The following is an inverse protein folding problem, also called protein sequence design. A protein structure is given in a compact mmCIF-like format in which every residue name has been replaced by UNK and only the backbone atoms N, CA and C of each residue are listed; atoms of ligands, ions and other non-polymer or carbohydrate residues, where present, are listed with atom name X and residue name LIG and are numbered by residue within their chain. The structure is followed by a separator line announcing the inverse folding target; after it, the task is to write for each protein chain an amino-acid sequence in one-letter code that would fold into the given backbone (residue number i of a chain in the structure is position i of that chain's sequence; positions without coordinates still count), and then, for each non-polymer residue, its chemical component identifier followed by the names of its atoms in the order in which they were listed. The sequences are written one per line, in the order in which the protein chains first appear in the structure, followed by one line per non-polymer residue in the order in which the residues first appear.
data_IF_042514735624
#
_entry.id   IF_042514735624
#
_cell.length_a   1.000
_cell.length_b   1.000
_cell.length_c   1.000
_cell.angle_alpha   90.00
_cell.angle_beta   90.00
_cell.angle_gamma   90.00
#
_symmetry.space_group_name_H-M   'P 1'
#
loop_
_entity.id
_entity.type
_entity.pdbx_description
1 polymer ?
#
# COMPACT_ATOMS: atom_id res chain seq x y z
N UNK A 1 11.27 -25.76 -17.22
CA UNK A 1 11.14 -24.79 -16.41
C UNK A 1 10.29 -24.91 -15.05
N UNK A 2 11.00 -25.19 -14.03
CA UNK A 2 9.94 -25.30 -13.04
C UNK A 2 9.69 -23.71 -12.59
N UNK A 3 9.01 -23.25 -12.25
CA UNK A 3 8.27 -22.07 -11.55
C UNK A 3 8.57 -22.11 -10.28
N UNK A 4 9.41 -21.33 -9.96
CA UNK A 4 9.21 -21.10 -7.68
C UNK A 4 8.06 -20.45 -7.12
N UNK A 5 8.74 -20.43 -6.13
CA UNK A 5 7.41 -19.60 -4.72
C UNK A 5 7.53 -18.73 -5.08
N UNK A 6 8.73 -18.06 -5.44
CA UNK A 6 9.30 -16.58 -5.65
C UNK A 6 8.75 -16.16 -6.96
N UNK A 7 8.73 -16.35 -8.04
CA UNK A 7 7.99 -16.27 -9.09
C UNK A 7 6.54 -16.33 -8.81
N UNK A 8 6.11 -17.21 -8.30
CA UNK A 8 4.44 -17.61 -8.15
C UNK A 8 4.07 -16.06 -7.66
N UNK A 9 4.77 -15.76 -6.60
CA UNK A 9 4.14 -14.56 -5.43
C UNK A 9 4.47 -13.39 -6.42
N UNK A 10 5.38 -13.38 -6.95
CA UNK A 10 5.36 -12.03 -7.98
C UNK A 10 4.87 -11.58 -8.62
N UNK A 11 4.35 -12.67 -9.41
CA UNK A 11 3.52 -12.47 -10.61
C UNK A 11 1.83 -12.49 -9.43
N UNK A 12 1.79 -13.25 -8.62
CA UNK A 12 0.52 -13.15 -8.09
C UNK A 12 0.17 -11.39 -7.31
N UNK A 13 1.24 -11.03 -6.65
CA UNK A 13 1.62 -9.60 -6.07
C UNK A 13 1.09 -8.54 -7.49
N UNK A 14 1.42 -8.92 -8.52
CA UNK A 14 1.06 -8.02 -9.94
C UNK A 14 -0.38 -8.17 -10.15
N UNK A 15 -1.19 -9.44 -10.16
CA UNK A 15 -2.26 -9.40 -10.44
C UNK A 15 -3.45 -8.85 -9.18
N UNK A 16 -2.78 -8.99 -8.32
CA UNK A 16 -3.48 -8.74 -7.00
C UNK A 16 -3.41 -7.14 -6.65
N UNK A 17 -2.28 -6.51 -7.05
CA UNK A 17 -2.46 -4.81 -7.25
C UNK A 17 -3.16 -4.80 -8.38
N UNK A 18 -2.84 -5.52 -9.55
CA UNK A 18 -3.86 -4.51 -10.89
C UNK A 18 -5.22 -4.56 -10.37
N UNK A 19 -5.77 -5.68 -9.82
CA UNK A 19 -7.40 -5.36 -9.10
C UNK A 19 -7.60 -4.79 -8.60
N UNK A 20 -6.61 -3.82 -7.04
CA UNK A 20 -6.77 -3.12 -6.78
C UNK A 20 -6.96 -2.01 -6.97
N UNK A 21 -5.76 -1.54 -7.86
CA UNK A 21 -6.22 0.10 -8.63
C UNK A 21 -7.67 -0.08 -9.30
N UNK A 22 -7.67 -1.08 -10.06
CA UNK A 22 -9.02 -1.00 -10.68
C UNK A 22 -10.50 -0.68 -9.54
N UNK A 23 -10.08 -1.54 -8.73
CA UNK A 23 -11.20 -1.52 -7.66
C UNK A 23 -11.10 0.14 -6.52
N UNK A 24 -9.83 0.60 -6.41
CA UNK A 24 -9.51 1.61 -5.99
C UNK A 24 -10.67 3.46 -6.69
N UNK A 25 -10.06 3.09 -8.02
CA UNK A 25 -10.41 4.00 -9.07
C UNK A 25 -11.74 4.01 -8.59
N UNK A 26 -12.30 2.70 -8.88
CA UNK A 26 -13.83 2.67 -8.69
C UNK A 26 -14.63 3.13 -7.73
N UNK A 27 -13.91 2.86 -6.25
CA UNK A 27 -14.31 3.62 -5.30
C UNK A 27 -14.00 4.76 -4.81
N UNK A 28 -13.10 5.16 -5.84
CA UNK A 28 -12.94 6.80 -6.18
C UNK A 28 -13.78 7.41 -6.52
N UNK A 29 -14.72 7.36 -7.41
CA UNK A 29 -15.90 8.22 -8.06
C UNK A 29 -17.21 8.20 -7.12
N UNK A 30 -17.22 7.79 -5.46
CA UNK A 30 -17.87 8.00 -4.61
C UNK A 30 -17.20 8.48 -3.09
N UNK A 31 -15.81 7.53 -2.82
CA UNK A 31 -15.09 8.41 -1.66
C UNK A 31 -13.91 9.50 -2.05
N UNK A 32 -13.72 10.47 -1.30
CA UNK A 32 -12.63 11.10 -1.51
C UNK A 32 -11.52 10.53 -1.21
N UNK A 33 -10.13 10.60 -1.89
CA UNK A 33 -9.17 10.59 -1.46
C UNK A 33 -9.15 9.96 -0.09
N UNK A 34 -8.82 10.95 0.66
CA UNK A 34 -8.55 11.19 2.43
C UNK A 34 -9.17 9.65 3.01
N UNK A 35 -10.66 9.69 2.34
CA UNK A 35 -11.26 8.68 3.10
C UNK A 35 -11.10 7.41 2.76
N UNK A 36 -11.23 7.42 1.31
CA UNK A 36 -10.68 5.64 0.75
C UNK A 36 -9.38 5.49 1.53
N UNK A 37 -8.54 6.45 1.32
CA UNK A 37 -7.01 5.67 2.28
C UNK A 37 -7.85 5.51 3.40
N UNK A 38 -7.98 6.52 4.37
CA UNK A 38 -8.61 5.82 6.08
C UNK A 38 -9.04 4.29 5.89
N UNK A 39 -10.12 4.30 5.14
CA UNK A 39 -10.78 3.37 5.32
C UNK A 39 -9.69 1.86 4.46
N UNK A 40 -9.28 1.81 3.41
CA UNK A 40 -8.41 1.06 2.99
C UNK A 40 -7.29 0.43 4.46
N UNK A 41 -6.66 1.57 4.99
CA UNK A 41 -5.95 1.31 6.45
C UNK A 41 -6.37 1.23 7.33
N UNK A 42 -7.96 0.70 7.80
CA UNK A 42 -8.63 0.32 8.60
C UNK A 42 -8.75 -0.98 8.19
N UNK A 43 -9.13 -1.36 6.95
CA UNK A 43 -9.10 -2.84 6.50
C UNK A 43 -7.93 -3.63 6.94
N UNK A 44 -6.67 -3.29 5.90
CA UNK A 44 -5.31 -3.62 6.33
C UNK A 44 -5.07 -3.79 8.23
N UNK A 45 -5.29 -3.05 8.74
CA UNK A 45 -5.64 -3.42 10.18
C UNK A 45 -6.01 -4.07 10.54
N UNK A 46 -7.82 -4.52 10.14
CA UNK A 46 -8.26 -5.64 11.00
C UNK A 46 -7.83 -6.77 10.68
N UNK A 47 -7.34 -6.98 8.90
CA UNK A 47 -6.64 -7.98 8.49
C UNK A 47 -5.64 -8.49 8.81
N UNK A 48 -4.07 -7.51 9.60
CA UNK A 48 -3.02 -8.06 9.48
C UNK A 48 -2.70 -8.16 11.22
N UNK A 49 -3.67 -7.34 11.95
CA UNK A 49 -3.57 -6.98 13.20
C UNK A 49 -3.63 -8.33 14.14
N UNK A 50 -4.82 -9.04 13.75
CA UNK A 50 -5.08 -10.59 14.56
C UNK A 50 -3.42 -11.65 13.96
N UNK A 51 -3.13 -11.65 12.51
CA UNK A 51 -1.64 -12.37 12.20
C UNK A 51 -0.66 -11.72 12.96
N UNK A 52 -0.17 -10.19 13.26
CA UNK A 52 0.68 -10.13 13.88
C UNK A 52 0.84 -10.55 15.26
N UNK A 53 -0.20 -10.26 15.81
CA UNK A 53 -0.53 -10.81 17.37
C UNK A 53 -0.50 -11.99 17.40
N UNK A 54 -0.84 -12.85 16.71
CA UNK A 54 -0.86 -14.64 16.64
C UNK A 54 0.30 -15.17 16.02
N UNK A 55 1.77 -14.07 15.65
CA UNK A 55 2.73 -14.66 15.08
C UNK A 55 3.54 -14.23 15.89
N UNK A 56 3.54 -12.80 16.43
CA UNK A 56 4.81 -12.16 17.36
C UNK A 56 4.29 -12.20 18.71
N UNK A 57 2.77 -12.45 19.31
CA UNK A 57 2.86 -12.09 20.81
C UNK A 57 1.95 -10.74 20.58
N UNK A 58 1.95 -10.44 22.32
CA UNK A 58 1.14 -9.26 22.30
C UNK A 58 2.70 -8.13 23.21
N UNK A 59 3.85 -8.82 23.16
CA UNK A 59 5.11 -7.91 23.77
C UNK A 59 5.09 -7.13 22.23
N UNK A 60 5.08 -5.17 22.71
CA UNK A 60 5.44 -4.53 22.23
C UNK A 60 6.99 -4.41 21.96
N UNK A 61 7.29 -3.61 20.29
CA UNK A 61 8.71 -4.06 20.69
C UNK A 61 9.31 -2.89 21.00
N UNK A 62 11.15 -3.38 21.65
CA UNK A 62 11.31 -2.35 22.01
C UNK A 62 12.55 -1.86 21.50
N UNK A 63 11.27 -0.51 20.69
CA UNK A 63 12.22 0.44 20.07
C UNK A 63 12.28 1.65 20.96
N UNK A 64 13.70 2.05 20.72
CA UNK A 64 13.88 3.60 21.13
C UNK A 64 13.08 4.53 20.66
N UNK A 65 13.14 6.03 21.19
CA UNK A 65 12.26 7.02 20.80
C UNK A 65 12.70 7.39 19.39
N UNK A 66 13.91 7.21 18.63
CA UNK A 66 13.94 7.90 17.56
C UNK A 66 13.41 6.74 16.39
N UNK A 67 13.65 5.13 17.08
CA UNK A 67 12.83 4.62 16.32
C UNK A 67 11.36 4.75 16.00
N UNK A 68 10.75 4.77 17.34
CA UNK A 68 9.31 5.12 16.71
C UNK A 68 8.99 6.51 16.27
N UNK A 69 9.93 7.09 16.32
CA UNK A 69 9.75 8.96 15.68
C UNK A 69 9.89 8.66 14.34
N UNK A 70 10.96 7.57 13.62
CA UNK A 70 11.21 6.96 12.32
C UNK A 70 9.63 6.51 11.38
N UNK A 71 9.41 5.41 12.60
CA UNK A 71 7.84 4.56 12.09
C UNK A 71 6.66 5.44 11.95
N UNK A 72 6.46 6.15 13.28
CA UNK A 72 5.78 6.99 12.70
C UNK A 72 5.50 8.13 11.72
N UNK A 73 6.55 8.68 11.66
CA UNK A 73 7.17 9.56 10.52
C UNK A 73 6.91 9.08 8.78
N UNK A 74 7.67 7.95 8.96
CA UNK A 74 7.27 7.18 7.55
C UNK A 74 6.27 7.05 7.60
N UNK A 75 5.36 6.24 8.62
CA UNK A 75 3.79 5.94 8.19
C UNK A 75 3.01 7.61 7.72
N UNK A 76 3.23 8.33 8.49
CA UNK A 76 2.75 9.80 7.72
C UNK A 76 2.92 9.84 6.50
N UNK A 77 3.91 9.59 5.83
CA UNK A 77 4.77 10.15 4.70
C UNK A 77 4.56 9.39 3.31
N UNK A 78 4.33 8.05 4.01
CA UNK A 78 4.78 6.79 2.94
C UNK A 78 2.89 6.32 2.85
N UNK A 79 2.23 6.07 4.14
CA UNK A 79 0.90 5.92 4.19
C UNK A 79 -0.40 6.91 3.82
N UNK A 80 -0.21 8.07 4.67
CA UNK A 80 -0.69 9.00 4.88
C UNK A 80 -1.00 10.28 3.74
N UNK A 81 0.32 10.51 3.80
CA UNK A 81 0.24 12.09 2.39
C UNK A 81 0.41 10.86 1.37
N UNK A 82 1.08 10.10 1.07
CA UNK A 82 1.86 9.53 -0.23
C UNK A 82 0.24 8.66 -0.89
N UNK A 83 -0.30 7.71 -0.23
CA UNK A 83 -1.33 7.33 -0.79
C UNK A 83 -2.59 8.20 -0.99
N UNK A 84 -2.73 9.01 -0.52
CA UNK A 84 -3.81 10.14 -0.54
C UNK A 84 -3.48 11.15 -1.97
N UNK A 85 -2.38 11.12 -1.97
CA UNK A 85 -2.37 11.77 -3.59
C UNK A 85 -1.91 10.92 -4.51
N UNK A 86 -2.01 9.86 -3.96
CA UNK A 86 -1.69 8.24 -5.09
C UNK A 86 -3.24 8.47 -5.89
N UNK A 87 -4.46 8.51 -4.54
CA UNK A 87 -5.79 8.03 -5.27
C UNK A 87 -6.41 9.66 -5.37
N UNK A 88 -5.51 10.41 -5.23
CA UNK A 88 -5.99 12.18 -5.78
C UNK A 88 -5.60 12.33 -7.62
N UNK A 89 -4.57 11.12 -7.81
CA UNK A 89 -3.68 11.13 -8.89
C UNK A 89 -4.88 9.82 -9.99
N UNK A 90 -5.20 8.98 -9.21
CA UNK A 90 -5.66 7.44 -9.54
C UNK A 90 -7.17 8.22 -10.14
N UNK A 91 -7.78 9.17 -9.10
CA UNK A 91 -9.21 9.69 -9.33
C UNK A 91 -9.51 10.45 -10.71
N UNK A 92 -8.22 11.04 -10.93
CA UNK A 92 -7.90 12.44 -11.79
C UNK A 92 -7.44 11.72 -13.24
N UNK A 93 -7.02 10.87 -13.01
CA UNK A 93 -6.22 10.26 -14.54
C UNK A 93 -6.74 8.61 -15.01
N UNK A 94 -7.20 8.43 -14.11
CA UNK A 94 -7.64 6.72 -14.04
C UNK A 94 -6.79 5.68 -14.00
N UNK A 95 -7.05 4.58 -13.86
CA UNK A 95 -6.31 3.13 -13.58
C UNK A 95 -5.11 3.25 -14.70
N UNK A 96 -5.47 3.35 -16.24
CA UNK A 96 -4.83 2.80 -17.41
C UNK A 96 -3.59 3.81 -17.10
N UNK A 97 -3.69 5.18 -17.15
CA UNK A 97 -2.70 6.06 -17.14
C UNK A 97 -2.42 6.13 -15.66
N UNK A 98 -2.28 5.75 -14.88
CA UNK A 98 -1.71 5.45 -13.83
C UNK A 98 -0.89 4.18 -13.57
N UNK A 99 -1.44 3.37 -13.82
CA UNK A 99 -0.28 2.29 -14.16
C UNK A 99 0.83 2.54 -15.35
N UNK A 100 0.76 2.88 -16.17
CA UNK A 100 1.84 3.87 -17.38
C UNK A 100 2.72 4.83 -16.56
N UNK A 101 2.11 5.56 -15.89
CA UNK A 101 2.93 6.77 -14.59
C UNK A 101 3.50 5.71 -13.77
N UNK A 102 3.08 5.06 -13.22
CA UNK A 102 3.67 4.03 -11.97
C UNK A 102 5.24 3.35 -12.34
N UNK A 103 4.92 3.19 -13.78
CA UNK A 103 6.15 2.35 -14.25
C UNK A 103 7.76 3.56 -14.06
N UNK A 104 7.56 5.14 -14.01
CA UNK A 104 8.65 5.75 -13.94
C UNK A 104 8.92 5.76 -12.21
N UNK A 105 8.22 4.87 -11.69
CA UNK A 105 8.64 4.70 -10.23
C UNK A 105 10.01 4.01 -9.79
N UNK A 106 10.26 2.97 -10.72
CA UNK A 106 11.56 2.07 -10.88
C UNK A 106 12.89 3.04 -11.05
N UNK A 107 13.17 3.75 -12.08
CA UNK A 107 14.32 5.09 -12.41
C UNK A 107 14.29 5.50 -11.44
N UNK A 108 13.31 5.62 -10.39
CA UNK A 108 13.32 7.17 -9.87
C UNK A 108 14.03 6.44 -8.34
N UNK A 109 14.12 5.10 -8.20
CA UNK A 109 14.10 4.41 -6.67
C UNK A 109 14.96 3.18 -6.61
N UNK A 110 15.44 2.92 -8.00
CA UNK A 110 16.49 1.87 -8.60
C UNK A 110 17.79 2.58 -8.52
N UNK A 111 18.75 3.14 -7.73
CA UNK A 111 19.67 3.72 -7.75
C UNK A 111 20.86 2.39 -7.60
#
# INVERSE_FOLDING_TARGET
MQIGLGEILSLSSAVVWAVGVILYRRLGDTLPPLRLNFLKNMVVLAALMPITLWAEGFALPALSAVEWALVLGSGVLGIAVADTLYFGALNALGAGRMGIIGNLYSPLVVV
#
